data_IF_852631171281
#
_entry.id   IF_852631171281
#
_cell.length_a   1.000
_cell.length_b   1.000
_cell.length_c   1.000
_cell.angle_alpha   90.00
_cell.angle_beta   90.00
_cell.angle_gamma   90.00
#
_symmetry.space_group_name_H-M   'P 1'
#
loop_
_entity.id
_entity.type
_entity.pdbx_description
1 polymer ?
#
# COMPACT_ATOMS: atom_id res chain seq x y z
N UNK A 1 5.65 57.04 5.29
CA UNK A 1 5.63 56.24 4.13
C UNK A 1 6.18 54.26 4.97
N UNK A 2 6.73 54.72 6.68
CA UNK A 2 6.70 53.42 7.12
C UNK A 2 5.33 52.32 7.40
N UNK A 3 4.29 52.98 7.53
CA UNK A 3 3.46 52.35 8.43
C UNK A 3 2.66 52.01 7.27
N UNK A 4 2.50 51.96 5.59
CA UNK A 4 1.45 51.54 4.86
C UNK A 4 2.51 50.31 4.54
N UNK A 5 3.85 50.13 4.06
CA UNK A 5 4.51 48.99 4.09
C UNK A 5 4.45 47.73 5.30
N UNK A 6 4.24 48.41 6.00
CA UNK A 6 4.15 47.71 7.40
C UNK A 6 2.64 46.97 7.82
N UNK A 7 1.82 47.84 7.37
CA UNK A 7 0.28 47.50 8.08
C UNK A 7 0.24 46.19 6.63
N UNK A 8 0.43 46.67 5.93
CA UNK A 8 0.46 45.78 4.63
C UNK A 8 1.34 44.11 4.95
N UNK A 9 2.08 44.55 5.62
CA UNK A 9 2.92 42.96 5.79
C UNK A 9 2.20 42.67 7.17
N UNK A 10 2.12 43.50 8.18
CA UNK A 10 1.15 42.94 9.41
C UNK A 10 0.15 42.51 8.84
N UNK A 11 -0.67 42.77 8.34
CA UNK A 11 -2.46 42.04 7.63
C UNK A 11 -1.73 40.68 7.10
N UNK A 12 -0.67 40.81 6.17
CA UNK A 12 -0.35 39.47 5.72
C UNK A 12 0.32 38.32 6.53
N UNK A 13 0.98 39.11 7.55
CA UNK A 13 1.67 38.00 9.05
C UNK A 13 0.43 37.32 9.52
N UNK A 14 -0.72 38.51 10.07
CA UNK A 14 -1.74 37.90 10.48
C UNK A 14 -2.72 36.79 10.09
N UNK A 15 -2.95 37.19 8.36
CA UNK A 15 -4.04 36.52 7.71
C UNK A 15 -3.62 34.95 7.42
N UNK A 16 -1.96 35.31 7.27
CA UNK A 16 -1.23 33.76 6.91
C UNK A 16 -0.51 33.21 7.65
N UNK A 17 -0.73 33.41 9.24
CA UNK A 17 0.39 32.69 10.13
C UNK A 17 1.52 32.47 10.30
N UNK A 18 2.58 33.67 9.73
CA UNK A 18 3.92 33.67 9.48
C UNK A 18 4.20 34.16 10.51
N UNK A 19 5.27 33.98 11.25
CA UNK A 19 6.15 34.97 12.27
C UNK A 19 6.75 35.65 11.89
N UNK A 20 6.60 36.58 12.94
CA UNK A 20 7.06 38.20 13.05
C UNK A 20 8.31 37.79 12.47
N UNK A 21 9.15 37.30 13.53
CA UNK A 21 10.49 37.40 13.39
C UNK A 21 10.86 36.85 11.52
N UNK A 22 10.24 36.12 10.71
CA UNK A 22 11.06 35.40 9.93
C UNK A 22 10.84 37.00 9.29
N UNK A 23 9.28 37.35 9.13
CA UNK A 23 9.15 38.55 8.65
C UNK A 23 10.10 39.47 8.22
N UNK A 24 10.68 39.78 9.61
CA UNK A 24 11.79 41.18 9.92
C UNK A 24 13.12 40.33 9.10
N UNK A 25 13.26 39.24 8.94
CA UNK A 25 14.31 38.57 8.15
C UNK A 25 14.40 38.66 6.83
N UNK A 26 12.93 38.36 6.73
CA UNK A 26 13.24 38.91 5.00
C UNK A 26 13.11 40.45 4.41
N UNK A 27 12.80 41.25 5.24
CA UNK A 27 13.00 42.56 5.22
C UNK A 27 14.29 42.76 5.05
N UNK A 28 15.24 42.30 6.46
CA UNK A 28 16.79 42.73 6.54
C UNK A 28 16.90 42.40 5.00
N UNK A 29 16.79 41.17 4.74
CA UNK A 29 17.81 40.42 3.26
C UNK A 29 17.43 41.39 2.07
N UNK A 30 15.67 42.29 2.25
CA UNK A 30 15.56 42.89 0.81
C UNK A 30 16.17 44.14 1.07
N UNK A 31 16.38 45.06 2.39
CA UNK A 31 16.94 45.91 2.36
C UNK A 31 18.83 46.12 1.83
N UNK A 32 19.30 45.33 2.49
CA UNK A 32 20.70 44.62 2.17
C UNK A 32 20.99 44.07 0.38
N UNK A 33 19.89 43.64 0.18
CA UNK A 33 20.04 43.32 -1.23
C UNK A 33 19.58 45.32 -2.31
N UNK A 34 19.09 45.62 -1.14
CA UNK A 34 19.37 47.10 -2.02
C UNK A 34 20.37 47.74 -1.61
N UNK A 35 20.83 47.74 -0.65
CA UNK A 35 22.16 48.63 -0.13
C UNK A 35 23.56 47.65 -1.47
N UNK A 36 23.58 46.56 -1.34
CA UNK A 36 24.68 45.91 -2.44
C UNK A 36 24.59 46.19 -3.49
N UNK A 37 22.89 46.48 -3.72
CA UNK A 37 23.57 47.26 -5.57
C UNK A 37 23.54 48.67 -5.65
N UNK A 38 23.74 49.67 -4.74
CA UNK A 38 23.83 50.71 -4.68
C UNK A 38 25.44 50.91 -3.73
N UNK A 39 25.89 50.54 -3.08
CA UNK A 39 27.00 50.59 -2.66
C UNK A 39 28.18 49.69 -3.01
N UNK A 40 29.92 50.43 -3.02
CA UNK A 40 30.78 49.24 -2.98
C UNK A 40 30.86 48.74 -1.66
N UNK A 41 30.57 48.86 -0.60
CA UNK A 41 31.07 48.71 0.73
C UNK A 41 29.48 48.16 1.55
N UNK A 42 28.89 47.28 1.10
CA UNK A 42 27.72 46.98 1.67
C UNK A 42 28.00 46.16 3.16
N UNK A 43 28.89 45.52 3.85
CA UNK A 43 28.86 44.67 4.93
C UNK A 43 29.14 45.98 6.19
N UNK A 44 29.29 47.37 5.01
CA UNK A 44 29.85 48.57 6.54
C UNK A 44 28.13 48.84 7.01
N UNK A 45 26.79 48.23 6.48
CA UNK A 45 25.71 48.43 6.64
C UNK A 45 25.09 47.58 7.60
N UNK A 46 23.72 48.23 8.12
CA UNK A 46 23.09 47.29 9.24
C UNK A 46 21.64 47.69 9.24
N UNK A 47 21.07 46.54 9.14
CA UNK A 47 19.90 46.63 8.94
C UNK A 47 18.42 46.05 10.23
N UNK A 48 18.43 46.77 11.05
CA UNK A 48 17.57 46.92 12.31
C UNK A 48 16.04 46.90 11.63
N UNK A 49 15.25 46.06 11.95
CA UNK A 49 13.42 46.06 11.40
C UNK A 49 13.05 45.85 13.05
N UNK A 50 12.06 46.58 13.51
CA UNK A 50 11.36 46.15 14.48
C UNK A 50 9.79 45.95 14.27
N UNK A 51 9.27 44.91 14.12
CA UNK A 51 8.11 43.71 14.05
C UNK A 51 6.76 44.15 14.85
N UNK A 52 6.95 45.50 15.56
CA UNK A 52 5.54 45.74 16.58
C UNK A 52 5.81 46.98 16.02
N UNK A 53 6.36 47.89 16.06
CA UNK A 53 6.20 49.68 15.16
C UNK A 53 6.11 49.71 13.71
N UNK A 54 6.60 48.92 12.75
CA UNK A 54 7.25 49.10 11.56
C UNK A 54 8.22 49.79 10.91
N UNK A 55 9.23 49.84 11.73
CA UNK A 55 10.11 51.06 11.47
C UNK A 55 11.63 50.13 10.95
N UNK A 56 11.98 50.23 10.23
CA UNK A 56 13.37 49.93 9.43
C UNK A 56 14.03 51.22 9.80
N UNK A 57 15.21 50.81 9.98
CA UNK A 57 16.99 51.50 10.52
C UNK A 57 17.64 50.97 10.36
N UNK A 58 18.26 51.88 8.93
CA UNK A 58 19.48 51.30 8.29
C UNK A 58 20.48 52.17 8.85
N UNK A 59 21.64 51.53 9.10
CA UNK A 59 22.64 52.25 9.83
C UNK A 59 23.83 51.76 8.97
N UNK A 60 24.73 52.78 8.67
CA UNK A 60 26.22 52.70 8.21
C UNK A 60 26.99 52.86 9.30
N UNK A 61 28.11 52.27 9.54
CA UNK A 61 29.35 52.44 10.34
C UNK A 61 30.27 52.66 9.45
N UNK A 62 30.99 54.02 10.10
CA UNK A 62 31.93 54.59 9.15
C UNK A 62 33.28 54.47 9.94
N UNK A 63 34.08 54.56 9.63
CA UNK A 63 35.63 54.75 10.15
C UNK A 63 35.80 56.01 10.23
N UNK A 64 36.15 56.71 11.22
CA UNK A 64 36.63 58.07 11.67
C UNK A 64 37.98 58.32 11.39
N UNK A 65 38.70 58.98 10.16
CA UNK A 65 39.74 59.39 9.57
C UNK A 65 39.81 61.06 9.74
N UNK A 66 41.23 61.25 9.78
CA UNK A 66 41.97 62.66 9.83
C UNK A 66 41.59 63.25 7.86
N UNK A 67 42.33 62.49 6.90
CA UNK A 67 41.90 62.82 5.74
C UNK A 67 41.38 61.52 5.16
N UNK A 68 39.38 61.86 4.40
CA UNK A 68 39.11 60.99 4.06
C UNK A 68 39.48 60.97 2.42
N UNK A 69 39.70 59.33 2.11
CA UNK A 69 40.33 59.13 1.11
C UNK A 69 39.18 58.14 0.43
N UNK A 70 38.26 57.24 1.20
CA UNK A 70 37.03 57.02 0.50
C UNK A 70 35.79 57.19 1.57
N UNK A 71 34.91 58.34 0.73
CA UNK A 71 33.58 59.19 1.31
C UNK A 71 32.86 58.21 1.57
N UNK A 72 32.67 56.85 0.58
CA UNK A 72 31.39 55.99 1.35
C UNK A 72 31.73 55.09 2.51
N UNK A 73 33.05 54.60 2.88
CA UNK A 73 32.81 54.15 4.20
C UNK A 73 33.51 55.19 5.10
N UNK A 74 34.45 56.32 4.72
CA UNK A 74 35.60 57.27 5.92
C UNK A 74 34.43 58.10 6.34
N UNK A 75 34.65 58.95 7.80
CA UNK A 75 34.25 60.07 7.87
C UNK A 75 35.35 60.90 8.58
N UNK A 76 35.70 62.05 7.97
CA UNK A 76 36.64 63.07 8.61
C UNK A 76 36.34 63.74 9.93
N UNK A 77 37.38 63.43 11.12
CA UNK A 77 37.30 63.62 12.53
C UNK A 77 36.69 64.73 12.78
N UNK A 78 36.79 65.96 12.31
CA UNK A 78 35.85 67.48 12.05
C UNK A 78 34.67 67.12 12.27
N UNK A 79 34.06 66.30 11.28
CA UNK A 79 32.52 65.88 10.90
C UNK A 79 31.99 65.31 11.81
N UNK A 80 32.62 63.85 12.52
CA UNK A 80 32.41 63.49 13.27
C UNK A 80 32.01 63.93 14.72
N UNK A 81 33.33 64.98 14.97
CA UNK A 81 32.92 65.45 16.25
C UNK A 81 31.93 66.86 16.17
N UNK A 82 31.53 67.32 15.14
CA UNK A 82 30.03 68.00 15.32
C UNK A 82 29.03 67.23 15.81
N UNK A 83 28.69 66.01 15.57
CA UNK A 83 28.07 65.36 16.34
C UNK A 83 27.87 64.53 17.63
N UNK A 84 28.90 64.47 18.15
CA UNK A 84 29.72 63.88 19.31
C UNK A 84 31.28 64.41 19.12
N UNK A 85 31.44 65.43 20.41
CA UNK A 85 32.90 66.01 20.31
C UNK A 85 33.72 64.39 21.17
N UNK A 86 33.27 63.69 21.70
CA UNK A 86 34.26 62.55 21.67
C UNK A 86 34.86 61.75 21.07
N UNK A 87 34.51 61.67 19.84
CA UNK A 87 35.22 60.95 18.53
C UNK A 87 36.33 61.07 18.44
N UNK A 88 37.41 60.12 18.54
CA UNK A 88 38.93 59.82 18.43
C UNK A 88 38.71 59.85 16.79
N UNK A 89 40.28 59.32 16.42
CA UNK A 89 40.72 59.03 15.07
C UNK A 89 40.63 57.22 14.72
N UNK A 90 40.42 56.47 14.25
CA UNK A 90 39.98 55.18 14.41
C UNK A 90 38.79 54.31 15.25
N UNK A 91 38.28 55.71 16.01
CA UNK A 91 36.41 55.24 16.15
C UNK A 91 35.58 54.78 15.35
N UNK A 92 34.56 54.39 15.16
CA UNK A 92 33.86 54.09 14.46
C UNK A 92 32.09 54.80 14.80
N UNK A 93 31.98 55.81 13.53
CA UNK A 93 31.11 56.48 13.66
C UNK A 93 29.78 56.44 13.11
N UNK A 94 28.49 56.10 13.66
CA UNK A 94 26.99 55.21 12.97
C UNK A 94 26.37 55.91 12.19
N UNK A 95 26.10 56.09 10.70
CA UNK A 95 25.18 57.15 9.89
C UNK A 95 23.64 56.65 9.65
N UNK A 96 22.77 57.43 10.17
CA UNK A 96 21.89 56.69 10.13
C UNK A 96 21.42 56.94 8.67
N UNK A 97 20.85 56.11 7.81
CA UNK A 97 20.50 56.40 6.31
C UNK A 97 18.48 56.33 5.96
N UNK A 98 17.94 57.67 5.80
CA UNK A 98 16.47 57.15 5.41
C UNK A 98 16.22 56.05 4.29
N UNK A 99 15.40 55.31 4.46
CA UNK A 99 15.12 53.94 3.58
C UNK A 99 13.85 54.64 2.64
N UNK A 100 13.87 56.24 2.35
CA UNK A 100 13.29 56.86 1.41
C UNK A 100 14.22 57.26 0.29
N UNK A 101 15.65 57.45 0.88
CA UNK A 101 16.52 58.11 -0.24
C UNK A 101 17.02 56.83 -1.22
N UNK A 102 16.59 55.28 -1.07
CA UNK A 102 16.87 54.72 -2.12
C UNK A 102 16.14 55.28 -3.34
N UNK A 103 14.92 56.23 -3.56
CA UNK A 103 14.26 56.48 -4.98
C UNK A 103 12.97 55.22 -4.64
N UNK A 104 12.16 56.05 -5.83
CA UNK A 104 10.97 55.04 -5.61
C UNK A 104 10.59 53.76 -6.25
N UNK A 105 11.48 53.92 -7.31
CA UNK A 105 11.55 52.61 -8.03
C UNK A 105 12.51 51.58 -7.44
N UNK A 106 13.47 52.22 -6.35
CA UNK A 106 14.06 50.71 -5.82
C UNK A 106 13.11 50.41 -4.73
N UNK A 107 12.16 51.36 -3.86
CA UNK A 107 11.33 50.99 -3.14
C UNK A 107 10.12 50.21 -3.57
N UNK A 108 9.65 50.38 -5.19
CA UNK A 108 8.74 49.73 -5.71
C UNK A 108 9.13 47.91 -5.69
N UNK A 109 10.52 47.91 -6.08
CA UNK A 109 11.33 46.83 -6.31
C UNK A 109 10.99 46.11 -5.29
N UNK A 110 11.48 46.60 -3.75
CA UNK A 110 11.86 45.86 -3.04
C UNK A 110 9.98 45.31 -2.48
N UNK A 111 9.01 46.12 -2.43
CA UNK A 111 8.23 45.86 -2.22
C UNK A 111 7.38 45.16 -3.11
N UNK A 112 8.01 44.31 -4.31
CA UNK A 112 7.87 43.16 -4.85
C UNK A 112 8.28 41.99 -5.03
N UNK A 113 9.65 42.11 -4.16
CA UNK A 113 10.21 41.04 -3.60
C UNK A 113 10.18 40.36 -2.44
N UNK A 114 9.30 41.32 -1.31
CA UNK A 114 8.82 40.88 -0.21
C UNK A 114 7.59 40.18 -0.60
N UNK A 115 6.74 40.65 -1.54
CA UNK A 115 5.64 40.07 -1.90
C UNK A 115 5.67 39.05 -2.23
N UNK A 116 6.72 38.92 -2.86
CA UNK A 116 6.85 37.15 -3.83
C UNK A 116 7.85 36.42 -2.70
N UNK A 117 8.72 36.60 -1.78
CA UNK A 117 9.34 36.22 -0.64
C UNK A 117 8.06 35.32 -0.22
N UNK A 118 7.08 36.40 0.43
CA UNK A 118 6.05 35.55 1.25
C UNK A 118 5.48 34.85 0.78
N UNK A 119 5.13 34.67 -0.49
CA UNK A 119 4.68 33.60 -1.34
C UNK A 119 5.29 32.64 -1.41
N UNK A 120 6.40 32.44 -1.55
CA UNK A 120 7.38 31.56 -1.74
C UNK A 120 7.72 30.84 -0.27
N UNK A 121 7.42 31.01 0.90
CA UNK A 121 7.44 30.89 2.59
C UNK A 121 5.85 30.15 2.71
N UNK A 122 4.73 30.66 2.08
CA UNK A 122 3.62 30.14 2.14
C UNK A 122 3.31 28.98 1.48
N UNK A 123 4.29 28.75 0.23
CA UNK A 123 3.98 27.07 -0.23
C UNK A 123 4.95 26.27 0.03
N UNK A 124 6.34 26.37 1.04
CA UNK A 124 6.65 25.84 1.38
C UNK A 124 6.07 25.29 2.44
N UNK A 125 5.45 26.29 3.90
CA UNK A 125 4.46 25.69 4.90
C UNK A 125 3.66 24.93 4.29
N UNK A 126 2.53 24.80 3.26
CA UNK A 126 2.07 24.48 2.05
C UNK A 126 2.42 22.75 2.33
N UNK A 127 2.81 23.06 1.68
CA UNK A 127 3.86 21.71 1.07
C UNK A 127 4.13 21.14 2.47
N UNK A 128 5.11 21.40 2.99
CA UNK A 128 5.06 20.62 4.74
C UNK A 128 4.03 20.45 5.47
N UNK A 129 2.91 21.03 5.13
CA UNK A 129 1.38 20.25 5.63
C UNK A 129 1.29 19.30 4.84
N UNK A 130 0.82 19.24 3.69
CA UNK A 130 0.49 18.55 2.52
C UNK A 130 1.04 16.87 3.25
N UNK A 131 2.74 16.85 2.76
CA UNK A 131 3.17 16.21 2.82
C UNK A 131 3.07 15.18 4.13
N UNK A 132 2.47 15.92 5.10
CA UNK A 132 1.93 15.09 6.86
C UNK A 132 0.93 14.11 5.97
N UNK A 133 -0.30 14.91 5.36
CA UNK A 133 -1.23 14.43 4.69
C UNK A 133 -1.88 13.57 3.58
N UNK A 134 -0.45 13.04 3.23
CA UNK A 134 -0.15 11.83 1.94
C UNK A 134 -1.04 11.09 1.70
N UNK A 135 -1.31 9.86 1.54
CA UNK A 135 -2.71 9.53 1.53
C UNK A 135 -3.96 9.73 2.52
N UNK A 136 -4.38 10.69 1.92
CA UNK A 136 -5.22 11.29 2.71
C UNK A 136 -6.60 11.69 1.71
N UNK A 137 -7.89 11.50 1.61
CA UNK A 137 -8.34 11.94 0.99
C UNK A 137 -8.95 13.37 0.76
N UNK A 138 -8.85 14.15 0.28
CA UNK A 138 -9.35 15.37 -0.05
C UNK A 138 -10.86 15.72 -1.03
N UNK A 139 -11.50 16.44 -1.17
CA UNK A 139 -12.67 17.11 -2.23
C UNK A 139 -12.30 17.98 -2.67
N UNK A 140 -11.76 17.85 -3.73
CA UNK A 140 -11.10 19.28 -5.01
C UNK A 140 -12.62 19.56 -5.98
N UNK A 141 -12.34 20.85 -6.43
CA UNK A 141 -13.26 21.21 -7.77
C UNK A 141 -12.45 21.38 -8.70
N UNK A 142 -12.30 20.95 -9.67
CA UNK A 142 -12.09 20.87 -10.91
C UNK A 142 -11.90 22.19 -11.41
N UNK A 143 -10.62 22.85 -11.41
CA UNK A 143 -10.44 24.54 -11.79
C UNK A 143 -10.19 24.31 -13.28
N UNK A 144 -9.85 23.83 -13.76
CA UNK A 144 -8.78 23.49 -15.23
C UNK A 144 -8.59 21.61 -15.28
N UNK A 145 -8.83 21.87 -17.10
CA UNK A 145 -9.25 20.44 -17.72
C UNK A 145 -7.82 20.99 -18.77
N UNK A 146 -6.68 20.36 -19.07
CA UNK A 146 -5.74 20.34 -19.64
C UNK A 146 -5.57 18.91 -20.57
N UNK A 147 -4.67 18.82 -21.46
CA UNK A 147 -4.88 17.88 -22.15
C UNK A 147 -3.85 16.64 -21.37
N UNK A 148 -2.51 17.11 -20.48
CA UNK A 148 -1.75 16.48 -19.75
C UNK A 148 -2.11 15.80 -18.07
N UNK A 149 -3.11 17.23 -17.64
CA UNK A 149 -3.00 17.31 -16.21
C UNK A 149 -4.61 17.70 -15.95
N UNK A 150 -4.93 17.63 -14.98
CA UNK A 150 -6.10 18.61 -14.33
C UNK A 150 -5.80 19.06 -13.20
N UNK A 151 -5.97 20.44 -13.21
CA UNK A 151 -5.89 21.37 -11.77
C UNK A 151 -7.08 21.32 -11.13
N UNK A 152 -7.06 20.97 -9.80
CA UNK A 152 -7.87 21.02 -8.78
C UNK A 152 -7.41 22.11 -8.17
N UNK A 153 -8.88 22.94 -7.12
CA UNK A 153 -8.47 23.72 -6.52
C UNK A 153 -8.94 23.18 -5.11
N UNK A 154 -8.87 23.02 -3.89
CA UNK A 154 -8.91 22.37 -2.49
C UNK A 154 -8.27 23.78 -1.48
N UNK A 155 -9.48 24.75 -1.08
CA UNK A 155 -9.15 25.46 0.04
C UNK A 155 -8.00 26.32 -0.30
N UNK A 156 -8.57 26.63 -1.63
CA UNK A 156 -7.35 28.09 -2.02
C UNK A 156 -6.33 27.52 -2.81
N UNK A 157 -5.97 25.99 -2.39
CA UNK A 157 -4.58 25.80 -3.01
C UNK A 157 -4.69 25.16 -4.24
N UNK A 158 -4.17 25.30 -5.15
CA UNK A 158 -4.20 24.09 -6.06
C UNK A 158 -3.40 22.79 -6.38
N UNK A 159 -4.39 21.82 -6.33
CA UNK A 159 -3.77 20.99 -6.57
C UNK A 159 -3.86 20.23 -8.37
N UNK A 160 -2.61 18.82 -8.36
CA UNK A 160 -2.40 18.41 -9.63
C UNK A 160 -2.50 16.89 -9.52
N UNK A 161 -3.74 16.86 -10.57
CA UNK A 161 -4.08 15.37 -11.35
C UNK A 161 -3.49 15.16 -12.87
N UNK A 162 -2.01 14.32 -12.41
CA UNK A 162 -1.66 14.31 -13.90
C UNK A 162 -2.51 13.44 -14.44
N UNK A 163 -2.41 12.87 -16.21
CA UNK A 163 -2.74 11.92 -16.86
C UNK A 163 -2.54 10.49 -16.30
N UNK A 164 -1.50 10.22 -15.66
CA UNK A 164 -0.97 9.17 -15.46
C UNK A 164 -2.03 8.64 -14.20
N UNK A 165 -2.37 9.63 -13.53
CA UNK A 165 -3.22 9.24 -12.28
C UNK A 165 -4.35 9.07 -12.35
N UNK A 166 -4.83 9.57 -13.46
CA UNK A 166 -6.37 10.10 -13.87
C UNK A 166 -6.71 8.16 -14.30
N UNK A 167 -8.34 8.01 -13.58
CA UNK A 167 -9.10 6.83 -14.40
C UNK A 167 -9.31 6.89 -15.31
N UNK A 168 -8.63 6.03 -16.31
CA UNK A 168 -9.13 5.99 -18.28
C UNK A 168 -10.23 6.14 -18.30
N UNK A 169 -11.02 7.13 -19.03
CA UNK A 169 -12.50 7.24 -20.21
C UNK A 169 -13.09 7.94 -18.72
N UNK A 170 -12.12 8.57 -17.30
CA UNK A 170 -13.19 9.43 -16.92
C UNK A 170 -13.26 11.16 -17.48
N UNK A 171 -14.28 11.17 -17.58
CA UNK A 171 -14.48 12.78 -18.16
C UNK A 171 -14.80 13.76 -17.08
N UNK A 172 -13.88 14.29 -16.62
CA UNK A 172 -13.66 15.11 -15.59
C UNK A 172 -13.95 16.55 -16.61
N UNK A 173 -15.22 17.70 -15.56
CA UNK A 173 -15.70 19.09 -16.08
C UNK A 173 -15.16 19.59 -15.44
N UNK A 174 -15.43 21.42 -15.58
CA UNK A 174 -14.84 22.43 -14.97
C UNK A 174 -15.93 22.61 -14.29
N UNK A 175 -15.79 22.87 -12.89
CA UNK A 175 -16.36 22.99 -11.74
C UNK A 175 -17.30 21.60 -11.09
N UNK A 176 -16.58 20.62 -11.80
CA UNK A 176 -17.16 19.57 -10.99
C UNK A 176 -16.56 18.72 -9.62
N UNK A 177 -16.76 18.74 -8.42
CA UNK A 177 -16.51 18.64 -7.32
C UNK A 177 -15.45 16.55 -7.37
N UNK A 178 -14.63 16.66 -7.10
CA UNK A 178 -13.82 15.16 -6.93
C UNK A 178 -13.09 14.74 -6.02
N UNK A 179 -12.96 13.64 -5.64
CA UNK A 179 -12.14 12.79 -4.61
C UNK A 179 -11.25 12.32 -5.02
N UNK A 180 -9.78 12.83 -4.37
CA UNK A 180 -8.87 11.83 -5.00
C UNK A 180 -7.85 11.98 -3.33
N UNK A 181 -6.87 10.92 -3.58
CA UNK A 181 -5.82 11.35 -2.62
C UNK A 181 -4.71 11.52 -2.89
N UNK A 182 -4.20 12.49 -2.06
CA UNK A 182 -2.81 13.03 -2.22
C UNK A 182 -2.13 12.33 -1.90
N UNK A 183 -1.32 12.03 -3.66
CA UNK A 183 0.01 11.36 -3.36
C UNK A 183 0.87 11.25 -2.96
N UNK A 184 1.54 12.54 -3.34
CA UNK A 184 3.05 13.36 -3.07
C UNK A 184 2.96 14.30 -3.33
N UNK A 185 4.09 15.30 -2.83
CA UNK A 185 4.06 16.84 -2.84
C UNK A 185 5.66 17.09 -3.90
N UNK A 186 5.75 17.24 -4.83
CA UNK A 186 7.26 17.41 -5.82
C UNK A 186 7.14 19.18 -5.69
N UNK A 187 8.97 19.28 -5.47
CA UNK A 187 9.34 20.60 -5.45
C UNK A 187 9.53 20.37 -7.13
N UNK A 188 8.81 21.73 -7.61
CA UNK A 188 9.31 22.66 -8.87
C UNK A 188 9.80 23.26 -8.46
N UNK A 189 10.90 24.06 -9.83
CA UNK A 189 11.15 25.35 -10.24
C UNK A 189 10.20 26.70 -10.02
N UNK A 190 8.74 26.10 -10.19
CA UNK A 190 7.90 27.15 -9.77
C UNK A 190 7.36 27.02 -8.32
N UNK A 191 7.66 26.29 -7.39
CA UNK A 191 7.44 26.04 -6.40
C UNK A 191 6.75 24.50 -6.32
N UNK A 192 6.77 23.77 -4.66
CA UNK A 192 6.07 22.90 -4.15
C UNK A 192 4.27 22.94 -5.00
N UNK A 193 4.51 21.51 -6.12
CA UNK A 193 2.90 21.44 -6.70
C UNK A 193 2.51 20.13 -5.96
N UNK A 194 0.96 20.29 -5.40
CA UNK A 194 0.58 18.88 -4.58
C UNK A 194 0.29 18.15 -5.49
N UNK A 195 0.75 16.18 -5.76
CA UNK A 195 -0.02 15.38 -6.59
C UNK A 195 -0.66 14.84 -6.01
N UNK A 196 -2.00 14.79 -6.75
CA UNK A 196 -2.89 13.97 -5.92
C UNK A 196 -3.34 12.49 -7.03
N UNK A 197 -4.02 11.47 -7.06
CA UNK A 197 -4.18 10.73 -7.47
C UNK A 197 -6.21 10.13 -7.17
N UNK A 198 -6.58 9.50 -8.15
CA UNK A 198 -7.33 8.47 -8.51
C UNK A 198 -7.02 7.24 -8.61
N UNK A 199 -6.32 6.55 -9.19
CA UNK A 199 -5.83 5.49 -9.51
C UNK A 199 -4.59 4.48 -8.20
N UNK A 200 -4.55 5.60 -7.52
CA UNK A 200 -3.50 4.63 -6.38
C UNK A 200 -4.64 3.90 -5.51
N UNK A 201 -3.84 2.78 -4.70
CA UNK A 201 -4.68 1.73 -3.75
C UNK A 201 -4.83 2.49 -3.02
N UNK A 202 -4.62 3.63 -2.33
CA UNK A 202 -4.82 3.88 -1.22
C UNK A 202 -6.20 4.72 -1.47
N UNK A 203 -6.59 5.06 -2.46
CA UNK A 203 -7.99 6.26 -2.92
C UNK A 203 -8.83 5.01 -2.46
N UNK A 204 -9.12 3.80 -3.05
CA UNK A 204 -9.65 2.52 -2.87
C UNK A 204 -10.11 2.52 -1.13
N UNK A 205 -9.05 1.99 -0.84
CA UNK A 205 -8.68 1.48 0.90
C UNK A 205 -10.06 2.94 1.19
N UNK A 206 -9.06 4.02 0.91
CA UNK A 206 -9.81 5.40 1.80
C UNK A 206 -11.62 5.50 1.98
N UNK A 207 -11.90 5.01 0.43
CA UNK A 207 -13.23 4.77 0.18
C UNK A 207 -13.78 4.29 0.67
N UNK A 208 -13.59 3.02 1.24
CA UNK A 208 -13.79 1.90 2.05
C UNK A 208 -13.65 2.29 3.69
N UNK A 209 -13.00 2.84 4.01
CA UNK A 209 -13.18 3.96 5.42
C UNK A 209 -13.65 4.65 5.19
N UNK A 210 -14.33 5.83 4.22
CA UNK A 210 -14.98 6.62 4.60
C UNK A 210 -17.01 6.24 4.55
N UNK A 211 -16.85 5.06 3.68
CA UNK A 211 -18.29 3.99 3.35
C UNK A 211 -18.53 3.44 4.47
N UNK A 212 -17.63 2.31 5.02
CA UNK A 212 -17.62 1.40 6.16
C UNK A 212 -17.12 1.58 7.23
N UNK A 213 -18.15 1.90 8.62
CA UNK A 213 -18.15 2.90 9.75
C UNK A 213 -16.87 1.19 10.32
N UNK A 214 -17.46 -0.02 10.13
CA UNK A 214 -17.01 -0.91 10.60
C UNK A 214 -15.37 -0.66 10.07
N UNK A 215 -14.32 -0.53 9.39
CA UNK A 215 -13.26 -0.61 9.03
C UNK A 215 -12.49 0.98 9.78
N UNK A 216 -13.49 2.12 9.98
CA UNK A 216 -13.21 3.23 10.13
C UNK A 216 -12.42 2.96 11.74
N UNK A 217 -13.67 2.33 12.59
CA UNK A 217 -13.42 1.45 14.04
C UNK A 217 -12.64 0.52 14.32
N UNK A 218 -11.35 -0.11 13.31
CA UNK A 218 -10.75 -1.56 13.43
C UNK A 218 -11.48 -2.58 13.69
N UNK A 219 -12.68 -2.68 13.47
CA UNK A 219 -13.07 -3.71 13.47
C UNK A 219 -13.32 -5.01 12.39
N UNK A 220 -13.05 -4.20 11.13
CA UNK A 220 -12.95 -4.48 9.65
C UNK A 220 -11.65 -4.31 9.49
N UNK A 221 -10.26 -5.15 8.80
CA UNK A 221 -9.43 -4.34 8.44
C UNK A 221 -8.68 -4.91 7.08
N UNK A 222 -8.83 -4.19 6.12
CA UNK A 222 -8.28 -3.82 5.00
C UNK A 222 -6.97 -4.64 4.57
N UNK A 223 -6.65 -6.35 4.20
CA UNK A 223 -5.62 -6.80 4.60
C UNK A 223 -4.41 -7.08 3.24
N UNK A 224 -5.94 -6.53 2.10
CA UNK A 224 -4.81 -6.03 0.51
C UNK A 224 -5.77 -5.67 -0.47
N UNK A 225 -4.99 -4.97 -0.99
CA UNK A 225 -5.68 -4.34 -2.57
C UNK A 225 -4.99 -4.71 -3.90
N UNK A 226 -5.60 -5.56 -4.63
CA UNK A 226 -4.82 -5.61 -6.24
C UNK A 226 -6.16 -4.83 -7.12
N UNK A 227 -5.47 -3.98 -7.49
CA UNK A 227 -5.95 -3.52 -8.54
C UNK A 227 -5.14 -3.02 -9.82
N UNK A 228 -6.68 -2.71 -11.29
CA UNK A 228 -6.78 -2.22 -12.25
C UNK A 228 -7.84 -1.37 -12.85
N UNK A 229 -7.22 0.42 -12.28
CA UNK A 229 -8.06 1.48 -12.16
C UNK A 229 -8.82 1.91 -12.96
N UNK A 230 -9.88 2.13 -13.00
CA UNK A 230 -11.03 1.77 -13.96
C UNK A 230 -12.04 1.04 -14.26
N UNK A 231 -11.34 -0.35 -14.09
CA UNK A 231 -11.75 -1.79 -14.69
C UNK A 231 -12.20 -2.31 -13.80
N UNK A 232 -10.94 -2.72 -13.08
CA UNK A 232 -11.51 -4.35 -11.80
C UNK A 232 -10.42 -4.04 -10.34
N UNK A 233 -10.80 -4.37 -9.20
CA UNK A 233 -10.04 -4.32 -8.30
C UNK A 233 -10.61 -5.46 -7.28
N UNK A 234 -9.76 -6.48 -7.15
CA UNK A 234 -9.92 -6.98 -5.54
C UNK A 234 -9.48 -6.45 -4.27
N UNK A 235 -10.48 -6.61 -3.52
CA UNK A 235 -9.91 -5.91 -1.80
C UNK A 235 -10.20 -7.56 -0.69
N UNK A 236 -9.00 -7.60 -0.16
CA UNK A 236 -8.97 -8.75 0.67
C UNK A 236 -9.42 -8.22 2.41
N UNK A 237 -10.35 -8.79 2.99
CA UNK A 237 -10.63 -8.22 4.23
C UNK A 237 -11.15 -9.37 5.16
N UNK A 238 -10.93 -8.67 6.62
CA UNK A 238 -10.51 -9.38 7.24
C UNK A 238 -11.30 -9.19 8.75
N UNK A 239 -12.35 -9.70 9.35
CA UNK A 239 -12.71 -9.23 10.73
C UNK A 239 -12.30 -9.69 12.23
N UNK A 240 -12.11 -8.77 12.80
CA UNK A 240 -11.76 -8.87 14.27
C UNK A 240 -12.51 -9.61 15.45
N UNK A 241 -13.86 -8.95 14.97
CA UNK A 241 -15.21 -10.08 15.76
C UNK A 241 -15.76 -10.92 14.94
N UNK A 242 -15.62 -11.80 15.17
CA UNK A 242 -16.07 -13.24 14.45
C UNK A 242 -17.76 -13.09 14.11
N UNK A 243 -18.65 -12.44 15.27
CA UNK A 243 -20.05 -12.19 14.46
C UNK A 243 -20.15 -11.26 13.87
N UNK A 244 -19.31 -10.53 12.91
CA UNK A 244 -19.35 -9.61 12.06
C UNK A 244 -18.70 -10.04 11.13
N UNK A 245 -19.51 -10.40 10.07
CA UNK A 245 -19.43 -10.63 8.25
C UNK A 245 -18.67 -9.41 7.46
N UNK A 246 -17.41 -9.40 7.66
CA UNK A 246 -16.54 -8.68 7.37
C UNK A 246 -17.25 -8.55 5.26
N UNK A 247 -17.53 -9.09 4.67
CA UNK A 247 -17.33 -9.20 3.27
C UNK A 247 -19.03 -8.07 3.34
N UNK A 248 -20.01 -8.74 3.75
CA UNK A 248 -21.52 -8.35 4.17
C UNK A 248 -21.51 -6.51 4.41
N UNK A 249 -20.68 -6.61 5.78
CA UNK A 249 -20.37 -5.16 5.54
C UNK A 249 -19.83 -4.09 5.07
N UNK A 250 -19.08 -4.34 4.03
CA UNK A 250 -18.41 -3.69 3.07
C UNK A 250 -19.24 -3.48 1.87
N UNK A 251 -20.43 -5.15 1.71
CA UNK A 251 -21.05 -4.46 0.28
C UNK A 251 -22.65 -3.76 0.76
N UNK A 252 -22.97 -3.89 2.13
CA UNK A 252 -24.30 -3.32 2.50
C UNK A 252 -25.52 -3.35 2.14
N UNK A 253 -26.41 -3.17 2.82
CA UNK A 253 -27.73 -3.83 1.99
C UNK A 253 -28.42 -3.35 1.00
N UNK A 254 -28.11 -4.64 0.32
CA UNK A 254 -28.33 -5.21 -1.41
C UNK A 254 -27.45 -4.00 -2.01
N UNK A 255 -25.71 -4.39 -1.26
CA UNK A 255 -25.05 -3.66 -2.61
C UNK A 255 -24.80 -1.93 -2.56
N UNK A 256 -25.74 -1.47 -1.26
CA UNK A 256 -25.74 0.35 -1.20
C UNK A 256 -24.43 0.91 -1.50
N UNK A 257 -23.63 0.23 -0.15
CA UNK A 257 -22.55 0.86 -0.25
C UNK A 257 -21.15 0.69 -1.14
N UNK A 258 -20.91 -0.58 -1.89
CA UNK A 258 -20.23 -0.83 -2.65
C UNK A 258 -20.71 -0.37 -4.40
N UNK A 259 -22.13 0.19 -4.46
CA UNK A 259 -21.77 1.13 -5.67
C UNK A 259 -22.23 2.11 -5.16
N UNK A 260 -22.20 2.60 -4.29
CA UNK A 260 -21.41 4.16 -3.78
C UNK A 260 -19.92 4.38 -4.43
N UNK A 261 -18.78 3.28 -3.72
CA UNK A 261 -17.95 3.33 -4.20
C UNK A 261 -17.41 3.18 -5.91
N UNK A 262 -18.20 2.08 -6.57
CA UNK A 262 -18.43 1.68 -7.65
C UNK A 262 -18.39 3.20 -7.95
N UNK A 263 -19.56 4.07 -8.32
CA UNK A 263 -19.86 5.38 -8.72
C UNK A 263 -18.56 6.06 -9.06
N UNK A 264 -17.99 6.29 -7.50
CA UNK A 264 -16.82 6.80 -7.14
C UNK A 264 -15.74 7.10 -8.56
N UNK A 265 -15.18 5.36 -8.19
CA UNK A 265 -14.50 5.23 -9.38
C UNK A 265 -14.33 4.70 -10.53
N UNK A 266 -15.91 6.23 -10.99
CA UNK A 266 -16.14 5.60 -12.36
C UNK A 266 -16.34 3.90 -13.01
N UNK A 267 -17.13 3.29 -12.64
CA UNK A 267 -17.98 2.00 -13.26
C UNK A 267 -16.89 1.28 -12.27
N UNK A 268 -15.27 1.13 -12.20
CA UNK A 268 -14.81 -0.17 -12.06
C UNK A 268 -15.49 -1.40 -11.32
N UNK A 269 -15.26 -2.04 -11.45
CA UNK A 269 -15.67 -3.18 -10.84
C UNK A 269 -14.96 -3.96 -9.86
N UNK A 270 -16.04 -4.19 -8.14
CA UNK A 270 -15.16 -4.06 -7.18
C UNK A 270 -15.44 -5.95 -6.50
N UNK A 271 -14.42 -6.61 -6.44
CA UNK A 271 -14.91 -7.83 -5.90
C UNK A 271 -13.93 -7.53 -3.98
N UNK A 272 -14.84 -7.92 -3.14
CA UNK A 272 -14.62 -7.88 -2.02
C UNK A 272 -14.48 -9.56 -1.68
N UNK A 273 -12.99 -9.97 -1.15
CA UNK A 273 -12.79 -11.39 -1.07
C UNK A 273 -12.79 -11.42 0.72
N UNK A 274 -13.21 -12.60 1.40
CA UNK A 274 -12.79 -12.93 3.11
C UNK A 274 -11.23 -13.10 2.65
N UNK A 275 -10.67 -12.51 3.81
CA UNK A 275 -9.32 -13.01 3.50
C UNK A 275 -9.15 -14.24 4.84
N UNK A 276 -7.96 -15.14 5.07
CA UNK A 276 -7.86 -16.07 5.42
C UNK A 276 -6.40 -16.44 5.39
N UNK A 277 -5.80 -16.40 7.03
CA UNK A 277 -4.52 -17.36 7.27
C UNK A 277 -4.10 -18.44 6.44
N UNK A 278 -4.94 -19.21 6.09
CA UNK A 278 -4.42 -20.50 5.13
C UNK A 278 -4.46 -20.17 3.89
N UNK A 279 -3.71 -19.95 3.48
CA UNK A 279 -3.17 -19.38 2.22
C UNK A 279 -3.87 -19.98 1.03
N UNK A 280 -4.44 -21.62 1.21
CA UNK A 280 -5.04 -22.10 0.08
C UNK A 280 -6.32 -22.02 0.11
N UNK A 281 -7.15 -21.77 1.68
CA UNK A 281 -8.32 -20.68 1.63
C UNK A 281 -8.49 -19.25 0.77
N UNK A 282 -7.56 -18.73 1.12
CA UNK A 282 -7.18 -17.40 1.12
C UNK A 282 -7.20 -17.08 -0.94
N UNK A 283 -6.35 -17.89 -1.71
CA UNK A 283 -6.10 -18.25 -3.15
C UNK A 283 -7.65 -18.64 -3.30
N UNK A 284 -8.76 -19.93 -2.89
CA UNK A 284 -9.72 -19.73 -3.27
C UNK A 284 -11.08 -18.80 -3.33
N UNK A 285 -10.47 -18.12 -2.04
CA UNK A 285 -11.46 -16.99 -1.70
C UNK A 285 -11.31 -15.72 -3.10
N UNK A 286 -10.04 -15.68 -3.16
CA UNK A 286 -9.51 -14.25 -4.39
C UNK A 286 -10.07 -14.99 -5.73
N UNK A 287 -10.32 -15.79 -6.09
CA UNK A 287 -11.08 -16.49 -7.49
C UNK A 287 -12.14 -15.66 -7.39
N UNK A 288 -13.29 -15.78 -6.40
CA UNK A 288 -14.41 -14.68 -6.90
C UNK A 288 -15.50 -15.57 -7.25
N UNK A 289 -16.14 -15.15 -8.31
CA UNK A 289 -17.21 -15.92 -9.18
C UNK A 289 -16.94 -17.04 -9.96
N UNK A 290 -15.47 -17.77 -9.87
CA UNK A 290 -14.91 -19.17 -10.14
C UNK A 290 -14.95 -19.94 -8.83
N UNK A 291 -15.44 -20.68 -8.51
CA UNK A 291 -15.11 -21.50 -7.41
C UNK A 291 -14.39 -22.47 -7.70
N UNK A 292 -12.78 -22.65 -7.11
CA UNK A 292 -12.10 -23.82 -7.26
C UNK A 292 -12.64 -25.10 -6.58
N UNK A 293 -12.41 -25.94 -7.34
CA UNK A 293 -12.71 -27.36 -6.85
C UNK A 293 -11.37 -28.17 -6.54
N UNK A 294 -10.00 -27.57 -6.53
CA UNK A 294 -9.14 -28.54 -6.01
C UNK A 294 -8.12 -26.91 -6.08
N UNK A 295 -6.86 -26.35 -4.82
CA UNK A 295 -6.20 -25.41 -4.82
C UNK A 295 -5.08 -25.83 -4.43
N UNK A 296 -3.68 -26.04 -5.25
CA UNK A 296 -2.76 -26.87 -4.67
C UNK A 296 -1.68 -25.71 -4.19
N UNK A 297 -1.36 -25.54 -3.67
CA UNK A 297 0.13 -24.35 -3.27
C UNK A 297 1.15 -25.46 -2.82
N UNK A 298 2.22 -24.30 -3.36
CA UNK A 298 3.79 -24.49 -3.31
C UNK A 298 4.45 -23.49 -2.49
N UNK A 299 4.90 -23.23 -1.33
CA UNK A 299 5.04 -22.30 -0.58
C UNK A 299 6.53 -21.72 -0.56
N UNK A 300 7.49 -22.76 -0.98
CA UNK A 300 8.65 -22.91 -1.17
C UNK A 300 8.75 -22.05 -3.08
N UNK A 301 8.27 -22.39 -3.96
CA UNK A 301 7.82 -21.54 -4.91
C UNK A 301 7.30 -20.19 -5.61
N UNK A 302 6.34 -19.94 -4.36
CA UNK A 302 5.00 -18.89 -4.64
C UNK A 302 4.24 -19.77 -5.71
N UNK A 303 4.14 -20.54 -5.49
CA UNK A 303 3.26 -20.84 -7.02
C UNK A 303 2.06 -21.34 -6.50
N UNK A 304 0.80 -21.50 -7.40
CA UNK A 304 -0.68 -21.79 -7.31
C UNK A 304 -1.16 -22.73 -8.31
N UNK A 305 -1.58 -23.57 -8.43
CA UNK A 305 -2.24 -24.73 -8.92
C UNK A 305 -4.11 -24.64 -8.71
N UNK A 306 -4.76 -23.80 -9.61
CA UNK A 306 -6.43 -23.62 -8.99
C UNK A 306 -7.05 -24.73 -10.45
N UNK A 307 -7.62 -25.28 -9.81
CA UNK A 307 -8.45 -26.15 -10.85
C UNK A 307 -9.91 -26.09 -10.50
N UNK A 308 -10.11 -25.66 -11.82
CA UNK A 308 -11.82 -25.88 -12.06
C UNK A 308 -12.42 -26.56 -12.45
N UNK A 309 -14.26 -26.08 -12.66
CA UNK A 309 -14.90 -26.81 -13.57
C UNK A 309 -14.73 -26.59 -15.30
N UNK A 310 -14.17 -27.32 -16.09
CA UNK A 310 -14.12 -26.87 -17.76
C UNK A 310 -14.96 -25.85 -17.99
N UNK A 311 -16.27 -25.56 -17.70
CA UNK A 311 -17.24 -24.42 -18.34
C UNK A 311 -16.65 -23.30 -17.67
N UNK A 312 -15.84 -23.17 -16.37
CA UNK A 312 -15.51 -21.92 -15.74
C UNK A 312 -14.23 -21.72 -15.77
N UNK A 313 -13.39 -22.20 -16.70
CA UNK A 313 -12.16 -21.88 -16.81
C UNK A 313 -11.82 -20.64 -17.65
N UNK A 314 -12.72 -20.21 -18.38
CA UNK A 314 -12.82 -18.43 -18.91
C UNK A 314 -13.04 -18.07 -17.97
N UNK A 315 -14.18 -18.08 -17.28
CA UNK A 315 -14.35 -17.22 -15.90
C UNK A 315 -13.74 -16.85 -14.88
N UNK A 316 -13.01 -18.08 -14.64
CA UNK A 316 -11.35 -18.08 -13.49
C UNK A 316 -10.41 -17.27 -13.92
N UNK A 317 -9.98 -17.34 -15.35
CA UNK A 317 -8.85 -16.75 -15.99
C UNK A 317 -9.36 -15.49 -16.57
N UNK A 318 -10.60 -15.04 -16.67
CA UNK A 318 -11.13 -13.92 -16.88
C UNK A 318 -10.47 -13.07 -18.42
N UNK A 319 -11.35 -12.15 -18.54
CA UNK A 319 -11.17 -11.51 -19.79
C UNK A 319 -9.59 -11.03 -20.03
N UNK A 320 -9.01 -10.83 -20.80
CA UNK A 320 -7.42 -10.97 -20.90
C UNK A 320 -6.76 -11.24 -19.68
N UNK A 321 -6.72 -12.27 -18.90
CA UNK A 321 -6.20 -12.99 -17.74
C UNK A 321 -6.74 -11.88 -16.78
N UNK A 322 -7.09 -11.09 -16.77
CA UNK A 322 -7.57 -9.54 -15.37
C UNK A 322 -7.98 -10.71 -14.15
N UNK A 323 -8.65 -11.81 -14.00
CA UNK A 323 -9.35 -11.94 -12.40
C UNK A 323 -7.88 -13.12 -12.08
N UNK A 324 -7.48 -13.53 -13.02
CA UNK A 324 -6.45 -14.39 -12.20
C UNK A 324 -5.00 -13.15 -11.80
N UNK A 325 -4.76 -13.11 -12.75
CA UNK A 325 -3.25 -11.34 -12.56
C UNK A 325 -3.92 -10.71 -11.12
N UNK A 326 -5.31 -10.42 -10.97
CA UNK A 326 -5.81 -9.56 -9.84
C UNK A 326 -5.80 -10.36 -8.41
N UNK A 327 -6.03 -11.49 -8.77
CA UNK A 327 -5.72 -12.80 -7.66
C UNK A 327 -4.40 -13.02 -7.41
N UNK A 328 -3.96 -13.31 -8.60
CA UNK A 328 -2.23 -13.37 -8.55
C UNK A 328 -1.17 -12.24 -7.28
N UNK A 329 -2.01 -11.19 -7.49
CA UNK A 329 -1.32 -9.52 -7.13
C UNK A 329 -1.50 -9.50 -5.96
N UNK A 330 -3.09 -9.85 -5.04
CA UNK A 330 -3.44 -9.89 -4.33
C UNK A 330 -2.86 -10.94 -3.11
N UNK A 331 -2.90 -12.10 -3.47
CA UNK A 331 -2.44 -12.80 -2.59
C UNK A 331 -0.82 -13.47 -2.90
N UNK A 332 -0.38 -12.60 -3.81
CA UNK A 332 1.26 -12.74 -3.76
C UNK A 332 2.19 -13.99 -4.40
N UNK A 333 1.24 -14.94 -4.86
CA UNK A 333 1.29 -16.38 -5.60
C UNK A 333 1.27 -15.97 -7.34
N UNK A 334 2.06 -17.00 -7.75
CA UNK A 334 1.63 -17.23 -9.54
C UNK A 334 0.56 -18.32 -9.36
N UNK A 335 -0.38 -18.21 -10.33
CA UNK A 335 -1.91 -18.58 -10.17
C UNK A 335 -2.24 -19.15 -11.38
N UNK A 336 -1.66 -20.45 -11.69
CA UNK A 336 -1.83 -20.84 -12.51
C UNK A 336 -3.80 -22.02 -12.66
N UNK A 337 -4.40 -21.77 -13.72
CA UNK A 337 -5.37 -22.34 -13.74
C UNK A 337 -5.81 -23.64 -14.42
N UNK A 338 -6.24 -24.67 -14.07
CA UNK A 338 -6.41 -25.97 -15.02
C UNK A 338 -7.83 -26.38 -14.99
N UNK A 339 -8.09 -27.00 -15.99
CA UNK A 339 -9.43 -27.83 -15.80
C UNK A 339 -8.87 -29.20 -15.38
N UNK A 340 -10.55 -29.97 -14.84
CA UNK A 340 -10.64 -30.86 -14.29
C UNK A 340 -10.22 -31.88 -14.98
N UNK A 341 -10.47 -31.76 -16.78
CA UNK A 341 -9.78 -32.35 -17.63
C UNK A 341 -8.61 -32.79 -17.90
N UNK A 342 -7.97 -31.04 -17.21
CA UNK A 342 -6.60 -31.14 -17.49
C UNK A 342 -5.90 -31.69 -16.48
N UNK A 343 -6.00 -31.96 -15.24
CA UNK A 343 -5.55 -32.49 -14.18
C UNK A 343 -5.52 -33.68 -14.18
N UNK A 344 -6.59 -34.31 -14.66
CA UNK A 344 -7.01 -35.38 -14.81
C UNK A 344 -5.57 -36.58 -15.67
N UNK A 345 -5.27 -35.37 -16.62
CA UNK A 345 -3.72 -35.81 -18.07
C UNK A 345 -2.92 -35.58 -17.07
N UNK A 346 -2.56 -34.22 -16.34
CA UNK A 346 -1.23 -34.13 -15.27
C UNK A 346 -0.67 -35.26 -14.71
N UNK A 347 -1.80 -35.37 -14.08
CA UNK A 347 -1.83 -36.70 -13.14
C UNK A 347 -1.43 -37.83 -13.42
N UNK A 348 -2.29 -38.58 -14.68
CA UNK A 348 -1.71 -39.91 -15.42
C UNK A 348 -0.18 -39.44 -15.69
N UNK A 349 0.12 -38.09 -15.81
CA UNK A 349 1.50 -38.24 -16.35
C UNK A 349 2.90 -37.92 -15.49
N UNK A 350 2.51 -37.72 -14.73
CA UNK A 350 3.05 -37.53 -12.89
C UNK A 350 3.66 -38.92 -12.47
N UNK A 351 2.51 -39.95 -12.57
CA UNK A 351 2.76 -41.55 -11.94
C UNK A 351 3.04 -42.15 -12.84
N UNK A 352 4.68 -42.57 -13.42
CA UNK A 352 5.38 -42.91 -14.23
C UNK A 352 4.24 -44.33 -14.69
N UNK A 353 4.29 -45.07 -16.15
CA UNK A 353 3.66 -45.88 -16.66
C UNK A 353 4.35 -47.06 -15.08
N UNK A 354 3.13 -47.90 -15.30
CA UNK A 354 3.84 -49.05 -14.20
C UNK A 354 5.12 -50.28 -14.89
N UNK A 355 5.18 -49.94 -16.52
CA UNK A 355 5.91 -50.48 -17.59
C UNK A 355 7.42 -49.64 -17.12
N UNK A 356 6.85 -48.67 -16.87
CA UNK A 356 8.59 -47.60 -17.18
C UNK A 356 9.67 -47.78 -15.32
N UNK A 357 8.87 -48.01 -14.42
CA UNK A 357 9.41 -48.63 -13.39
C UNK A 357 9.77 -49.85 -13.53
N UNK A 358 8.76 -50.60 -14.34
CA UNK A 358 9.42 -52.38 -14.63
C UNK A 358 10.54 -52.22 -14.97
N UNK A 359 10.50 -51.59 -16.39
CA UNK A 359 11.80 -51.65 -17.37
C UNK A 359 13.03 -50.99 -16.63
N UNK A 360 12.54 -49.82 -15.46
CA UNK A 360 14.10 -49.72 -14.57
C UNK A 360 14.70 -49.93 -14.03
N UNK A 361 14.07 -51.32 -13.02
CA UNK A 361 14.00 -52.58 -12.49
C UNK A 361 15.04 -53.21 -13.33
N UNK A 362 14.18 -54.16 -14.50
CA UNK A 362 15.14 -55.26 -14.88
C UNK A 362 16.41 -54.55 -15.59
N UNK A 363 16.30 -53.29 -15.84
CA UNK A 363 18.32 -52.78 -16.29
C UNK A 363 19.17 -52.95 -14.90
N UNK A 364 18.76 -52.89 -13.73
CA UNK A 364 19.70 -53.85 -12.39
C UNK A 364 19.65 -54.89 -13.07
N UNK A 365 20.94 -55.74 -13.68
CA UNK A 365 21.28 -57.60 -14.00
C UNK A 365 21.53 -58.16 -12.82
N UNK A 366 20.97 -58.98 -13.16
CA UNK A 366 20.79 -60.82 -12.21
C UNK A 366 22.19 -60.75 -10.92
N UNK A 367 22.72 -59.76 -10.54
CA UNK A 367 24.03 -60.61 -10.27
C UNK A 367 24.25 -59.72 -8.92
N UNK A 368 23.39 -59.30 -8.16
CA UNK A 368 23.83 -58.07 -6.79
C UNK A 368 22.31 -58.14 -6.01
N UNK A 369 21.40 -59.24 -5.94
CA UNK A 369 20.48 -59.19 -4.90
C UNK A 369 20.41 -61.14 -4.65
N UNK A 370 21.58 -61.26 -3.20
CA UNK A 370 21.18 -62.25 -2.82
C UNK A 370 21.39 -62.28 -1.36
N UNK A 371 21.46 -61.20 -0.55
CA UNK A 371 21.59 -60.74 0.56
C UNK A 371 20.80 -59.70 1.09
N UNK A 372 19.49 -59.12 0.67
CA UNK A 372 18.83 -58.81 1.24
C UNK A 372 17.16 -59.26 1.14
N UNK A 373 16.63 -60.03 2.14
CA UNK A 373 15.36 -60.77 2.06
C UNK A 373 14.57 -59.62 2.71
N UNK A 374 14.37 -58.79 1.87
CA UNK A 374 12.79 -57.60 2.20
C UNK A 374 11.65 -57.77 1.04
N UNK A 375 10.79 -58.78 1.58
CA UNK A 375 9.77 -58.83 0.63
C UNK A 375 9.37 -56.65 0.43
N UNK A 376 9.28 -56.39 -0.85
CA UNK A 376 8.73 -55.15 -1.29
C UNK A 376 6.83 -55.25 -1.05
N UNK A 377 6.23 -54.84 0.16
CA UNK A 377 5.03 -54.83 0.18
C UNK A 377 4.54 -53.37 -0.67
N UNK A 378 3.96 -53.92 -1.92
CA UNK A 378 2.71 -53.03 -2.78
C UNK A 378 1.79 -52.70 -2.09
N UNK A 379 2.25 -51.50 -2.02
CA UNK A 379 1.11 -50.60 -0.83
C UNK A 379 -0.13 -50.05 -1.92
N UNK A 380 -0.96 -50.80 -2.44
CA UNK A 380 -1.91 -50.31 -3.49
C UNK A 380 -2.61 -48.82 -2.29
N UNK A 381 -2.65 -47.95 -2.54
CA UNK A 381 -3.61 -46.91 -2.15
C UNK A 381 -5.38 -47.20 -2.17
N UNK A 382 -5.50 -47.59 -1.21
CA UNK A 382 -7.59 -47.67 -0.91
C UNK A 382 -7.94 -46.67 -0.21
N UNK A 383 -8.81 -45.81 -0.12
CA UNK A 383 -9.13 -44.77 0.55
C UNK A 383 -9.70 -46.02 2.22
N UNK A 384 -8.89 -44.97 3.20
CA UNK A 384 -9.00 -45.95 4.44
C UNK A 384 -10.77 -45.62 4.49
N UNK A 385 -10.88 -46.74 4.54
CA UNK A 385 -12.24 -47.23 4.75
C UNK A 385 -12.28 -47.64 7.15
N UNK A 386 -13.09 -46.70 7.57
CA UNK A 386 -12.55 -47.43 8.82
C UNK A 386 -14.11 -47.93 9.48
N UNK A 387 -13.62 -48.84 9.84
CA UNK A 387 -14.61 -50.17 10.96
C UNK A 387 -15.79 -50.05 11.38
N UNK A 388 -15.75 -48.78 11.65
CA UNK A 388 -16.88 -48.24 12.72
C UNK A 388 -18.08 -47.64 11.55
N UNK A 389 -17.65 -47.74 10.03
CA UNK A 389 -18.72 -47.56 9.34
C UNK A 389 -18.89 -48.80 8.52
N UNK A 390 -18.47 -50.40 8.88
CA UNK A 390 -18.72 -51.16 8.07
C UNK A 390 -20.20 -51.43 8.53
N UNK A 391 -21.09 -52.16 7.81
CA UNK A 391 -22.37 -52.91 7.88
C UNK A 391 -22.20 -53.98 8.65
N UNK A 392 -22.77 -54.71 9.91
CA UNK A 392 -22.97 -55.51 10.56
C UNK A 392 -21.53 -55.94 11.67
N UNK A 393 -20.95 -55.46 11.81
CA UNK A 393 -19.93 -55.08 13.61
C UNK A 393 -20.84 -54.24 14.56
N UNK A 394 -20.65 -55.16 15.76
CA UNK A 394 -21.37 -54.89 16.45
C UNK A 394 -19.94 -53.81 17.51
N UNK A 395 -20.75 -52.92 18.19
CA UNK A 395 -19.95 -51.97 19.07
C UNK A 395 -18.94 -52.24 19.96
N UNK A 396 -19.16 -53.68 20.45
CA UNK A 396 -18.17 -53.87 21.76
C UNK A 396 -17.12 -54.54 20.61
N UNK A 397 -17.25 -55.15 19.39
CA UNK A 397 -16.28 -55.66 18.51
C UNK A 397 -15.21 -54.55 18.21
N UNK A 398 -15.60 -52.96 17.57
CA UNK A 398 -15.03 -52.71 17.11
C UNK A 398 -14.25 -51.51 18.18
N UNK A 399 -15.07 -51.55 19.49
CA UNK A 399 -14.16 -50.84 21.22
C UNK A 399 -12.80 -51.56 21.21
N UNK A 400 -12.91 -52.83 20.86
CA UNK A 400 -11.41 -53.78 21.51
C UNK A 400 -10.72 -53.27 20.08
N UNK A 401 -11.22 -53.47 18.58
CA UNK A 401 -10.24 -53.43 17.35
C UNK A 401 -9.49 -51.96 18.18
N UNK A 402 -10.21 -50.86 18.36
CA UNK A 402 -9.72 -50.14 18.86
C UNK A 402 -8.98 -49.65 20.07
N UNK A 403 -8.80 -50.44 20.89
CA UNK A 403 -8.45 -50.81 22.33
C UNK A 403 -6.95 -51.14 21.53
N UNK A 404 -6.92 -52.02 20.55
CA UNK A 404 -5.33 -52.17 19.70
C UNK A 404 -4.90 -51.24 18.69
N UNK A 405 -5.36 -49.90 19.14
CA UNK A 405 -4.81 -48.98 17.46
C UNK A 405 -5.12 -49.94 16.02
N UNK A 406 -6.28 -50.78 16.20
CA UNK A 406 -6.92 -51.04 14.78
C UNK A 406 -8.35 -50.24 14.51
N UNK A 407 -7.82 -49.26 13.55
CA UNK A 407 -9.13 -48.42 12.92
C UNK A 407 -9.93 -48.70 11.85
N UNK A 408 -8.49 -49.57 10.88
CA UNK A 408 -9.31 -49.24 9.48
C UNK A 408 -9.17 -50.70 8.32
N UNK A 409 -9.39 -50.93 7.47
CA UNK A 409 -9.80 -52.00 7.27
C UNK A 409 -8.08 -52.84 6.64
N UNK A 410 -7.22 -51.85 6.64
CA UNK A 410 -5.73 -52.27 6.01
C UNK A 410 -5.41 -52.45 7.26
N UNK A 411 -5.57 -52.46 8.49
CA UNK A 411 -5.32 -52.11 9.78
C UNK A 411 -4.95 -53.22 10.25
N UNK A 412 -6.33 -54.66 9.49
CA UNK A 412 -6.80 -55.43 9.44
C UNK A 412 -6.16 -56.95 8.66
N UNK A 413 -6.13 -56.26 7.36
CA UNK A 413 -5.01 -56.79 6.41
C UNK A 413 -3.95 -57.43 6.80
N UNK A 414 -3.03 -56.57 7.43
CA UNK A 414 -1.66 -56.63 8.44
C UNK A 414 -1.90 -57.64 9.46
N UNK A 415 -3.04 -58.31 9.59
CA UNK A 415 -3.01 -59.40 10.87
C UNK A 415 -3.57 -60.57 10.31
N UNK A 416 -3.06 -61.70 10.35
CA UNK A 416 -3.60 -62.98 9.96
C UNK A 416 -4.84 -63.57 11.31
N UNK A 417 -6.22 -64.22 10.46
CA UNK A 417 -7.03 -64.32 11.15
C UNK A 417 -6.77 -65.09 12.67
N UNK A 418 -5.49 -66.02 12.48
CA UNK A 418 -4.98 -66.93 13.89
C UNK A 418 -4.59 -65.68 14.53
N UNK A 419 -4.03 -64.71 14.33
CA UNK A 419 -3.29 -63.23 15.26
C UNK A 419 -4.06 -62.81 16.15
N UNK A 420 -5.44 -62.69 15.45
CA UNK A 420 -6.63 -61.91 16.15
C UNK A 420 -7.19 -62.87 17.59
N UNK A 421 -7.24 -63.96 16.51
CA UNK A 421 -7.76 -65.11 17.75
C UNK A 421 -6.88 -65.25 19.20
N UNK A 422 -5.79 -65.54 18.88
CA UNK A 422 -4.52 -65.91 19.67
C UNK A 422 -4.25 -65.07 21.17
N UNK A 423 -4.75 -63.60 20.16
CA UNK A 423 -4.56 -62.09 20.82
C UNK A 423 -5.78 -61.98 21.83
N UNK A 424 -6.88 -62.92 21.92
CA UNK A 424 -8.16 -62.53 22.74
C UNK A 424 -9.18 -61.69 22.57
N UNK A 425 -8.83 -60.56 21.21
CA UNK A 425 -9.52 -59.28 20.93
C UNK A 425 -10.66 -59.62 19.94
N UNK A 426 -11.42 -60.73 19.51
CA UNK A 426 -12.39 -61.09 18.54
C UNK A 426 -12.50 -62.83 18.61
N UNK A 427 -13.92 -62.65 18.62
CA UNK A 427 -14.33 -64.59 18.36
C UNK A 427 -14.06 -65.13 17.42
N UNK A 428 -13.85 -65.96 16.85
CA UNK A 428 -14.09 -66.96 15.60
C UNK A 428 -14.92 -65.79 14.35
N UNK A 429 -16.04 -66.29 15.19
CA UNK A 429 -17.52 -65.75 14.31
C UNK A 429 -17.54 -64.15 14.22
N UNK A 430 -16.80 -63.16 14.95
CA UNK A 430 -16.72 -61.70 14.79
C UNK A 430 -15.44 -61.57 13.63
N UNK A 431 -14.17 -62.48 13.55
CA UNK A 431 -13.47 -62.46 12.78
C UNK A 431 -13.76 -62.89 11.28
N UNK A 432 -14.77 -63.95 11.30
CA UNK A 432 -15.64 -64.34 9.87
C UNK A 432 -16.16 -63.11 9.44
N UNK A 433 -17.05 -62.31 10.09
CA UNK A 433 -17.84 -61.35 9.43
C UNK A 433 -17.19 -60.45 9.18
N UNK A 434 -15.64 -60.14 9.60
CA UNK A 434 -15.07 -58.87 9.08
C UNK A 434 -14.40 -59.16 7.77
N UNK A 435 -14.09 -60.14 7.52
CA UNK A 435 -13.56 -60.76 6.31
C UNK A 435 -14.24 -61.16 5.43
N UNK A 436 -15.94 -61.89 5.39
CA UNK A 436 -16.73 -61.57 4.38
C UNK A 436 -17.23 -59.84 4.02
N UNK A 437 -16.73 -59.37 4.83
CA UNK A 437 -17.51 -57.52 4.98
C UNK A 437 -16.54 -57.23 3.51
N UNK A 438 -14.74 -57.39 3.84
CA UNK A 438 -13.63 -57.37 2.78
C UNK A 438 -14.25 -57.74 1.70
N UNK A 439 -14.49 -59.34 1.60
CA UNK A 439 -14.42 -60.00 0.57
C UNK A 439 -15.74 -59.24 -0.17
N UNK A 440 -16.87 -59.26 0.18
CA UNK A 440 -17.82 -57.99 -0.91
C UNK A 440 -17.39 -56.55 -1.26
N UNK A 441 -16.39 -56.45 -0.55
CA UNK A 441 -15.76 -54.55 -0.78
C UNK A 441 -15.02 -54.55 -1.89
N UNK A 442 -13.87 -55.65 -2.01
CA UNK A 442 -12.59 -55.78 -2.69
C UNK A 442 -12.98 -57.45 -4.00
N UNK A 443 -14.01 -58.24 -3.44
CA UNK A 443 -13.78 -59.34 -4.16
C UNK A 443 -12.41 -60.63 -4.21
N UNK A 444 -13.19 -61.61 -4.64
CA UNK A 444 -12.03 -63.09 -3.69
C UNK A 444 -10.83 -62.55 -3.29
N UNK A 445 -10.50 -62.59 -2.34
CA UNK A 445 -9.96 -62.16 -1.31
C UNK A 445 -9.24 -63.22 -1.06
N UNK A 446 -7.89 -63.93 -1.85
CA UNK A 446 -7.34 -65.22 -1.85
C UNK A 446 -6.34 -65.08 -0.14
N UNK A 447 -6.16 -65.58 0.40
CA UNK A 447 -5.41 -65.94 1.76
C UNK A 447 -3.77 -65.68 1.09
N UNK A 448 -3.61 -65.99 0.46
CA UNK A 448 -2.10 -66.41 -0.43
C UNK A 448 -1.93 -65.14 -1.06
N UNK A 449 -1.99 -64.71 -1.25
CA UNK A 449 -1.54 -62.95 -1.80
C UNK A 449 -0.77 -62.09 -0.94
N UNK A 450 -0.42 -62.59 0.39
CA UNK A 450 0.13 -61.44 1.28
C UNK A 450 1.27 -62.31 2.18
#
# INVERSE_FOLDING_TARGET
MNAEIFDAVNAIAREKNIGKDKISEIIKEIFMTLIKNRYRFPDTFDVIVNPEKGEVEIFQEMEVVEEVMDPEWEIGLETAQKDDPDYEEGDTYVKFVDPSSFGRREIIKAKQALKQKIRDIEKELIAEEYQRRVGEIIVADVSQVKHSKVILNYDKIEAVLPESEQIQNERMKRGQSLRCVILRVDETPRGPEIIVSRTDNSFLIRLFELEVPEILDGIIEIRGVAREPGMRAKIAVESTDRRIDPVGACVGQRGVRIQSIVRELNGEKIDIVPWDADITKFISNSMGAAKPIDVRVSTQTREAIVVVEDDNVAVAIGKNRQNVDLASKLTGFDISIQSTSERKKTLKLEIPDEREILESFDAVGDDEFDEFGGEVQDEEYYEDIYLKDIEGLDADSVQRLLEHEIETIDDVLNYTKEKFVDLGVLSEEDAEKIYDAIDELYGDFDEEDY
#
